data_IF_673599056217
#
_entry.id   IF_673599056217
#
_cell.length_a   1.000
_cell.length_b   1.000
_cell.length_c   1.000
_cell.angle_alpha   90.00
_cell.angle_beta   90.00
_cell.angle_gamma   90.00
#
_symmetry.space_group_name_H-M   'P 1'
#
loop_
_entity.id
_entity.type
_entity.pdbx_description
1 polymer ?
#
# COMPACT_ATOMS: atom_id res chain seq x y z
N UNK A 1 -1.16 -21.64 15.63
CA UNK A 1 -0.02 -22.73 15.51
C UNK A 1 -0.44 -24.00 15.04
N UNK A 2 -1.29 -24.61 16.92
CA UNK A 2 -1.45 -26.03 17.34
C UNK A 2 -2.65 -26.66 16.35
N UNK A 3 -3.69 -25.62 16.30
CA UNK A 3 -4.79 -26.04 15.16
C UNK A 3 -4.87 -25.75 13.45
N UNK A 4 -4.12 -25.42 13.17
CA UNK A 4 -4.39 -24.65 12.16
C UNK A 4 -2.64 -25.29 10.90
N UNK A 5 -1.71 -25.32 12.39
CA UNK A 5 -0.12 -25.74 11.47
C UNK A 5 0.04 -23.90 11.16
N UNK A 6 -0.28 -23.04 11.46
CA UNK A 6 -0.10 -21.88 11.40
C UNK A 6 1.41 -21.67 12.16
N UNK A 7 2.75 -21.25 11.39
CA UNK A 7 3.93 -20.80 12.14
C UNK A 7 4.71 -19.71 11.53
N UNK A 8 3.97 -18.75 10.87
CA UNK A 8 4.32 -17.50 10.63
C UNK A 8 3.21 -16.49 10.60
N UNK A 9 3.42 -15.48 11.43
CA UNK A 9 2.68 -13.90 11.83
C UNK A 9 3.10 -12.75 11.07
N UNK A 10 2.49 -11.61 9.88
CA UNK A 10 2.91 -10.99 9.39
C UNK A 10 2.36 -9.51 10.29
N UNK A 11 2.71 -8.80 10.28
CA UNK A 11 2.12 -7.21 11.10
C UNK A 11 2.37 -5.93 11.05
N UNK A 12 1.92 -4.85 10.91
CA UNK A 12 2.87 -3.38 11.63
C UNK A 12 3.86 -3.55 12.49
N UNK A 13 4.87 -2.33 12.39
CA UNK A 13 5.40 -2.65 13.53
C UNK A 13 5.18 -2.04 15.09
N UNK A 14 4.08 -1.27 14.88
CA UNK A 14 3.12 -1.65 16.23
C UNK A 14 2.92 -2.56 16.84
N UNK A 15 2.77 -3.67 15.82
CA UNK A 15 2.15 -5.40 16.84
C UNK A 15 3.46 -5.97 16.99
N UNK A 16 4.57 -5.49 17.40
CA UNK A 16 5.78 -6.61 17.10
C UNK A 16 5.91 -6.77 18.57
N UNK A 17 5.37 -6.29 19.98
CA UNK A 17 5.16 -6.92 20.87
C UNK A 17 4.26 -7.91 21.15
N UNK A 18 3.08 -7.78 20.30
CA UNK A 18 1.83 -8.47 20.60
C UNK A 18 2.14 -10.09 19.80
N UNK A 19 2.87 -9.78 18.93
CA UNK A 19 3.38 -11.17 17.96
C UNK A 19 4.32 -11.55 19.02
N UNK A 20 5.17 -11.22 19.75
CA UNK A 20 6.46 -12.12 20.82
C UNK A 20 5.70 -12.36 21.57
N UNK A 21 4.64 -12.11 21.73
CA UNK A 21 3.97 -13.01 22.96
C UNK A 21 3.20 -14.31 22.47
N UNK A 22 3.50 -14.50 20.89
CA UNK A 22 2.20 -15.55 20.40
C UNK A 22 3.65 -16.74 19.87
N UNK A 23 4.55 -16.34 19.67
CA UNK A 23 6.10 -16.90 19.60
C UNK A 23 6.94 -17.23 20.75
N UNK A 24 6.26 -16.44 21.71
CA UNK A 24 7.12 -17.16 23.32
C UNK A 24 6.55 -18.42 24.17
N UNK A 25 5.00 -18.15 23.81
CA UNK A 25 4.21 -18.63 23.87
C UNK A 25 4.29 -20.21 23.80
N UNK A 26 4.18 -20.39 22.43
CA UNK A 26 4.11 -21.32 21.29
C UNK A 26 5.59 -22.35 21.99
N UNK A 27 6.98 -21.21 22.02
CA UNK A 27 7.94 -22.17 22.42
C UNK A 27 8.04 -22.89 23.81
N UNK A 28 7.40 -21.87 24.50
CA UNK A 28 6.99 -22.73 26.51
C UNK A 28 6.03 -23.31 26.11
N UNK A 29 5.28 -23.14 25.64
CA UNK A 29 4.41 -24.53 25.98
C UNK A 29 4.71 -25.82 25.39
N UNK A 30 4.88 -25.78 23.83
CA UNK A 30 5.08 -26.26 22.91
C UNK A 30 6.48 -27.27 22.61
N UNK A 31 7.17 -26.46 23.08
CA UNK A 31 9.02 -26.39 22.53
C UNK A 31 8.93 -26.35 21.26
N UNK A 32 8.03 -25.54 20.42
CA UNK A 32 8.34 -25.56 18.89
C UNK A 32 8.84 -23.70 18.31
N UNK A 33 8.99 -24.05 17.27
CA UNK A 33 9.50 -22.69 17.02
C UNK A 33 8.48 -21.52 16.18
N UNK A 34 8.24 -20.37 16.32
CA UNK A 34 6.83 -20.16 15.86
C UNK A 34 7.58 -18.40 15.11
N UNK A 35 7.50 -18.12 14.29
CA UNK A 35 8.55 -16.38 13.36
C UNK A 35 6.96 -15.64 13.03
N UNK A 36 7.85 -14.37 13.55
CA UNK A 36 7.12 -12.87 13.55
C UNK A 36 7.78 -12.17 12.16
N UNK A 37 7.12 -11.03 11.55
CA UNK A 37 7.75 -10.18 10.80
C UNK A 37 7.31 -9.21 10.77
N UNK A 38 7.58 -7.85 10.57
CA UNK A 38 6.89 -6.63 10.80
C UNK A 38 7.14 -5.78 9.49
N UNK A 39 6.22 -4.95 9.19
CA UNK A 39 6.52 -4.28 7.85
C UNK A 39 6.42 -2.45 8.42
N UNK A 40 7.22 -1.73 8.08
CA UNK A 40 7.22 0.07 8.58
C UNK A 40 5.40 -0.03 8.12
N UNK A 41 5.08 0.39 8.93
CA UNK A 41 3.63 1.50 8.65
C UNK A 41 3.46 2.20 7.65
N UNK A 42 2.60 2.02 6.97
CA UNK A 42 2.59 3.35 5.92
C UNK A 42 1.78 4.49 6.42
N UNK A 43 2.68 5.43 6.32
CA UNK A 43 2.33 6.80 7.07
C UNK A 43 2.15 7.41 5.79
N UNK A 44 1.19 8.76 5.89
CA UNK A 44 1.64 9.99 5.04
C UNK A 44 2.58 11.25 5.74
N UNK A 45 3.25 12.10 5.08
CA UNK A 45 4.45 12.61 5.19
C UNK A 45 4.29 13.38 6.21
N UNK A 46 2.91 13.80 7.12
CA UNK A 46 2.69 14.31 8.06
C UNK A 46 2.97 12.83 9.19
N UNK A 47 3.32 11.81 8.97
CA UNK A 47 3.56 10.96 10.10
C UNK A 47 1.95 10.18 10.59
N UNK A 48 0.70 10.54 10.17
CA UNK A 48 -0.48 9.73 10.47
C UNK A 48 -0.34 8.17 9.37
N UNK A 49 -1.41 7.46 10.02
CA UNK A 49 -1.57 6.36 9.35
C UNK A 49 -2.75 6.40 8.36
N UNK A 50 -2.23 6.09 7.14
CA UNK A 50 -3.43 5.80 5.55
C UNK A 50 -4.28 5.19 6.13
N UNK A 51 -5.51 5.48 5.63
CA UNK A 51 -6.62 4.91 5.27
C UNK A 51 -7.63 4.89 6.65
N UNK A 52 -7.10 5.41 7.67
CA UNK A 52 -7.96 5.30 9.35
C UNK A 52 -8.29 7.09 9.57
N UNK A 53 -8.61 7.71 8.34
CA UNK A 53 -9.10 9.24 8.71
C UNK A 53 -10.74 9.05 8.74
N UNK A 54 -11.08 9.12 9.50
CA UNK A 54 -12.99 9.31 9.03
C UNK A 54 -13.42 9.88 7.82
N UNK A 55 -13.75 9.13 6.83
CA UNK A 55 -14.25 9.98 5.44
C UNK A 55 -13.37 10.12 4.61
N UNK A 56 -11.80 9.76 4.87
CA UNK A 56 -11.13 9.40 3.71
C UNK A 56 -10.45 8.46 3.47
N UNK A 57 -11.35 6.86 4.34
CA UNK A 57 -10.79 6.14 4.19
C UNK A 57 -11.11 5.37 2.20
N UNK A 58 -9.96 4.88 1.48
CA UNK A 58 -10.53 3.90 0.32
C UNK A 58 -10.52 2.56 0.56
N UNK A 59 -11.59 1.89 -0.15
CA UNK A 59 -11.64 0.69 0.22
C UNK A 59 -11.32 0.35 -0.93
N UNK A 60 -10.75 -1.24 -1.09
CA UNK A 60 -10.52 -2.22 -1.95
C UNK A 60 -11.81 -2.45 -2.94
N UNK A 61 -13.09 -2.85 -1.96
CA UNK A 61 -14.32 -3.04 -2.49
C UNK A 61 -14.80 -1.61 -3.70
N UNK A 62 -15.26 -1.86 -4.94
CA UNK A 62 -15.59 -1.11 -5.98
C UNK A 62 -16.85 -0.71 -5.36
N UNK A 63 -17.71 -1.36 -4.64
CA UNK A 63 -19.10 -1.02 -4.56
C UNK A 63 -19.00 0.51 -3.37
N UNK A 64 -17.86 0.41 -2.66
CA UNK A 64 -17.48 1.29 -1.62
C UNK A 64 -16.24 2.42 -2.10
N UNK A 65 -15.66 2.18 -3.19
CA UNK A 65 -14.75 3.16 -3.55
C UNK A 65 -14.76 2.71 -5.27
N UNK A 66 -15.29 3.97 -5.71
CA UNK A 66 -15.10 3.39 -7.37
C UNK A 66 -13.79 3.22 -8.20
N UNK A 67 -13.53 2.20 -9.15
CA UNK A 67 -12.05 2.34 -9.42
C UNK A 67 -11.47 3.73 -9.67
N UNK A 68 -12.25 4.76 -10.61
CA UNK A 68 -11.95 6.05 -10.79
C UNK A 68 -11.71 6.80 -9.19
N UNK A 69 -12.46 6.47 -8.95
CA UNK A 69 -12.03 7.27 -6.97
C UNK A 69 -10.67 6.83 -6.42
N UNK A 70 -10.78 5.31 -6.43
CA UNK A 70 -9.45 4.81 -6.03
C UNK A 70 -8.51 5.42 -7.06
N UNK A 71 -8.73 5.05 -8.61
CA UNK A 71 -7.35 6.12 -9.23
C UNK A 71 -6.66 7.47 -8.93
N UNK A 72 -7.70 8.30 -8.26
CA UNK A 72 -7.98 9.56 -7.74
C UNK A 72 -6.99 9.72 -6.87
N UNK A 73 -7.51 9.31 -5.89
CA UNK A 73 -6.65 8.85 -4.55
C UNK A 73 -5.11 9.08 -4.74
N UNK A 74 -5.13 7.90 -5.21
CA UNK A 74 -3.33 7.63 -5.45
C UNK A 74 -3.03 8.51 -6.20
N UNK A 75 -3.47 9.03 -7.51
CA UNK A 75 -3.06 10.37 -8.29
C UNK A 75 -2.77 11.36 -7.19
N UNK A 76 -3.21 11.92 -6.02
CA UNK A 76 -3.24 13.06 -5.56
C UNK A 76 -2.89 12.67 -4.09
N UNK A 77 -2.26 11.37 -3.79
CA UNK A 77 -1.19 11.75 -2.86
C UNK A 77 -0.08 12.82 -2.67
N UNK A 78 0.14 13.06 -1.42
CA UNK A 78 1.69 14.11 -1.02
C UNK A 78 2.75 13.32 -2.25
N UNK A 79 3.67 15.06 -3.20
CA UNK A 79 4.95 14.35 -2.85
C UNK A 79 5.77 13.34 -2.31
N UNK A 80 5.37 13.85 -1.39
CA UNK A 80 6.85 13.38 -0.67
C UNK A 80 6.42 11.36 -0.39
N UNK A 81 5.30 11.42 -0.50
CA UNK A 81 4.88 10.00 -0.31
C UNK A 81 4.57 9.42 -1.51
N UNK A 82 4.83 9.57 -3.17
CA UNK A 82 4.71 8.88 -4.07
C UNK A 82 5.43 7.87 -4.02
N UNK A 83 7.21 8.03 -4.44
CA UNK A 83 8.09 6.66 -4.07
C UNK A 83 8.15 5.96 -3.05
N UNK A 84 7.64 6.55 -1.64
CA UNK A 84 7.56 5.77 -0.66
C UNK A 84 6.34 4.59 -1.18
N UNK A 85 4.92 5.19 -1.28
CA UNK A 85 3.91 4.30 -1.73
C UNK A 85 4.46 3.27 -3.09
N UNK A 86 4.97 3.64 -3.92
CA UNK A 86 5.55 2.53 -4.86
C UNK A 86 6.28 1.66 -4.64
N UNK A 87 7.55 1.76 -3.50
CA UNK A 87 8.26 0.98 -3.01
C UNK A 87 7.26 0.03 -2.27
N UNK A 88 5.88 0.21 -1.72
CA UNK A 88 5.38 0.01 -0.29
C UNK A 88 4.05 -1.23 -0.81
N UNK A 89 4.03 -0.90 -2.04
CA UNK A 89 2.62 -1.01 -2.67
C UNK A 89 2.54 -2.21 -3.71
N UNK A 90 3.45 -1.67 -4.50
CA UNK A 90 3.61 -2.15 -5.89
C UNK A 90 4.73 -3.16 -5.96
N UNK A 91 4.76 -4.01 -7.37
CA UNK A 91 5.52 -4.60 -7.63
C UNK A 91 6.73 -4.04 -8.97
N UNK A 92 7.05 -3.12 -8.91
CA UNK A 92 7.55 -2.24 -9.89
C UNK A 92 8.84 -2.85 -9.72
N UNK A 93 9.84 -3.27 -10.58
CA UNK A 93 11.34 -2.41 -10.11
C UNK A 93 11.75 -1.68 -9.65
N UNK A 94 12.73 -2.04 -8.81
CA UNK A 94 13.03 -1.29 -7.88
C UNK A 94 14.20 -0.17 -8.43
N UNK A 95 14.13 -0.51 -9.85
CA UNK A 95 15.28 0.51 -10.97
C UNK A 95 14.24 1.19 -11.32
N UNK A 96 12.95 0.88 -12.31
CA UNK A 96 12.04 1.33 -12.34
C UNK A 96 11.43 3.09 -11.47
N UNK A 97 11.20 2.48 -10.57
CA UNK A 97 10.91 3.22 -9.15
C UNK A 97 12.17 4.42 -9.19
N UNK A 98 13.13 3.83 -9.22
CA UNK A 98 14.62 4.74 -8.70
C UNK A 98 14.86 5.78 -10.39
N UNK A 99 14.35 5.22 -11.23
CA UNK A 99 13.79 6.82 -12.22
C UNK A 99 12.83 7.46 -11.95
N UNK A 100 12.03 7.75 -11.62
CA UNK A 100 10.96 7.92 -11.07
C UNK A 100 11.13 9.20 -10.03
N UNK A 101 12.16 8.76 -8.73
CA UNK A 101 12.76 9.43 -7.86
C UNK A 101 13.46 10.52 -8.48
N UNK A 102 13.44 10.97 -9.44
CA UNK A 102 14.49 11.68 -9.91
C UNK A 102 13.76 12.96 -10.43
N UNK A 103 12.29 12.80 -10.65
CA UNK A 103 11.48 13.90 -11.47
C UNK A 103 11.12 14.80 -9.78
N UNK A 104 10.72 15.65 -10.61
CA UNK A 104 10.84 17.02 -9.70
C UNK A 104 9.67 17.60 -10.39
N UNK A 105 9.08 18.81 -9.47
CA UNK A 105 7.95 19.85 -10.25
C UNK A 105 6.77 18.85 -10.92
N UNK A 106 6.43 19.96 -11.54
CA UNK A 106 5.19 19.16 -12.42
C UNK A 106 5.43 17.48 -13.00
N UNK A 107 6.82 17.33 -13.20
CA UNK A 107 6.83 15.91 -14.10
C UNK A 107 7.20 14.82 -12.69
N UNK A 108 7.30 14.75 -11.71
CA UNK A 108 6.05 14.17 -10.21
C UNK A 108 5.03 13.65 -10.93
N UNK A 109 3.81 14.40 -11.63
CA UNK A 109 2.69 14.26 -11.77
C UNK A 109 2.67 12.67 -12.40
N UNK A 110 3.96 12.15 -13.43
CA UNK A 110 4.29 11.35 -14.13
C UNK A 110 4.14 10.50 -13.30
N UNK A 111 4.93 10.16 -11.89
CA UNK A 111 5.09 9.08 -11.17
C UNK A 111 3.82 8.85 -10.39
N UNK A 112 2.91 10.24 -10.07
CA UNK A 112 1.94 10.04 -9.30
C UNK A 112 0.46 9.22 -10.37
N UNK A 113 0.52 9.73 -11.52
CA UNK A 113 -0.51 8.67 -12.47
C UNK A 113 0.33 7.53 -12.20
N UNK A 114 1.61 6.65 -12.73
CA UNK A 114 2.05 5.53 -12.39
C UNK A 114 1.48 4.80 -11.57
N UNK A 115 1.74 5.56 -10.50
CA UNK A 115 1.41 4.76 -8.67
C UNK A 115 0.26 4.69 -8.92
N UNK A 116 -0.78 5.63 -8.97
CA UNK A 116 -2.26 5.37 -9.51
C UNK A 116 -2.97 4.67 -10.48
N UNK A 117 -2.20 4.16 -11.43
CA UNK A 117 -2.29 3.03 -12.33
C UNK A 117 -2.06 1.80 -11.95
N UNK A 118 -0.63 1.82 -11.26
CA UNK A 118 -0.27 0.18 -11.28
C UNK A 118 -1.48 -0.34 -9.83
N UNK A 119 -1.37 0.57 -8.81
CA UNK A 119 -2.76 0.49 -7.92
C UNK A 119 -4.07 0.07 -8.61
N UNK A 120 -4.76 0.54 -9.02
CA UNK A 120 -5.84 0.26 -9.86
C UNK A 120 -5.74 -0.51 -10.54
N UNK A 121 -4.89 -0.75 -11.31
CA UNK A 121 -4.73 -2.23 -12.15
C UNK A 121 -4.29 -3.47 -11.15
N UNK A 122 -3.49 -3.30 -10.16
CA UNK A 122 -3.52 -4.83 -9.40
C UNK A 122 -4.72 -4.88 -8.55
N UNK A 123 -5.97 -3.92 -8.36
CA UNK A 123 -6.64 -4.07 -7.19
C UNK A 123 -8.38 -4.47 -7.99
N UNK A 124 -8.23 -3.88 -9.05
CA UNK A 124 -9.92 -3.68 -10.25
C UNK A 124 -8.97 -4.02 -11.62
N UNK A 125 -7.94 -3.99 -11.91
CA UNK A 125 -7.47 -5.00 -13.20
C UNK A 125 -7.51 -3.75 -14.56
N UNK A 126 -6.77 -4.56 -15.52
CA UNK A 126 -6.27 -3.52 -16.73
C UNK A 126 -7.49 -2.70 -17.50
N UNK A 127 -8.64 -3.10 -17.45
CA UNK A 127 -9.62 -2.40 -18.00
C UNK A 127 -10.00 -1.10 -17.46
N UNK A 128 -10.31 -1.54 -16.06
CA UNK A 128 -10.35 0.08 -15.18
C UNK A 128 -9.30 0.46 -14.83
N UNK A 129 -8.44 0.17 -14.74
CA UNK A 129 -7.13 1.29 -14.87
C UNK A 129 -6.98 2.08 -15.75
N UNK A 130 -7.32 1.39 -17.26
CA UNK A 130 -6.78 1.98 -18.50
C UNK A 130 -8.42 3.05 -18.31
N UNK A 131 -9.74 2.91 -18.15
CA UNK A 131 -11.03 3.66 -18.24
C UNK A 131 -10.41 4.93 -17.25
N UNK A 132 -10.20 4.56 -15.90
CA UNK A 132 -9.57 5.51 -15.32
C UNK A 132 -8.73 6.79 -15.47
N UNK A 133 -7.51 6.16 -15.81
CA UNK A 133 -6.35 6.82 -16.46
C UNK A 133 -7.24 7.60 -17.60
N UNK A 134 -7.73 7.38 -18.48
CA UNK A 134 -8.39 8.16 -19.84
C UNK A 134 -9.17 9.05 -19.02
N UNK A 135 -10.19 8.85 -18.08
CA UNK A 135 -11.08 9.80 -17.61
C UNK A 135 -10.61 11.23 -17.03
N UNK A 136 -9.12 10.71 -16.49
CA UNK A 136 -8.52 11.50 -15.72
C UNK A 136 -7.54 12.45 -15.76
N UNK A 137 -7.28 11.56 -17.55
CA UNK A 137 -6.77 12.56 -18.68
C UNK A 137 -7.65 13.43 -18.98
N UNK A 138 -8.88 13.68 -19.59
CA UNK A 138 -9.89 14.04 -19.94
C UNK A 138 -9.97 15.60 -19.25
N UNK A 139 -10.47 15.36 -17.82
CA UNK A 139 -10.71 16.35 -17.08
C UNK A 139 -9.53 17.32 -16.77
N UNK A 140 -8.47 16.92 -17.23
CA UNK A 140 -7.71 18.31 -17.05
C UNK A 140 -7.53 19.49 -18.48
N UNK A 141 -7.34 20.09 -18.16
CA UNK A 141 -7.48 21.44 -19.44
C UNK A 141 -6.05 21.12 -20.09
#
# INVERSE_FOLDING_TARGET
FQHYGCNMQFGGDDQWSNMLGGTELIRRKLGKDAHAMTITLLTDSQGHKMGKTAGNAVWLDPNKTSPYDFFQYWRNVDDADVIKCMNMLTFMPLEEIAEYAKLTGSDLNRAKEKLAYELTELVHGKDEAEKALTAARAVLP
#
